data_IF_080578985925
#
_entry.id   IF_080578985925
#
_cell.length_a   1.000
_cell.length_b   1.000
_cell.length_c   1.000
_cell.angle_alpha   90.00
_cell.angle_beta   90.00
_cell.angle_gamma   90.00
#
_symmetry.space_group_name_H-M   'P 1'
#
loop_
_entity.id
_entity.type
_entity.pdbx_description
1 polymer ?
#
# COMPACT_ATOMS: atom_id res chain seq x y z
N UNK A 1 2.03 -17.90 -14.11
CA UNK A 1 2.45 -17.13 -13.03
C UNK A 1 1.76 -16.18 -12.67
N UNK A 2 0.82 -15.84 -11.76
CA UNK A 2 0.50 -15.03 -11.38
C UNK A 2 1.29 -13.72 -9.88
N UNK A 3 1.07 -12.44 -10.51
CA UNK A 3 1.57 -11.94 -8.92
C UNK A 3 0.54 -11.29 -8.40
N UNK A 4 0.20 -11.14 -6.61
CA UNK A 4 -0.35 -10.21 -6.41
C UNK A 4 0.53 -9.35 -5.22
N UNK A 5 0.01 -8.21 -5.33
CA UNK A 5 0.12 -7.46 -4.02
C UNK A 5 -0.33 -6.88 -3.10
N UNK A 6 0.01 -6.96 -1.78
CA UNK A 6 -0.88 -7.20 -0.86
C UNK A 6 -0.23 -6.82 0.63
N UNK A 7 -1.37 -6.45 1.47
CA UNK A 7 -0.84 -5.40 2.80
C UNK A 7 -1.57 -6.09 3.68
N UNK A 8 -0.80 -7.49 4.63
CA UNK A 8 -1.25 -7.95 5.75
C UNK A 8 -1.73 -6.63 6.51
N UNK A 9 -2.67 -6.39 7.77
CA UNK A 9 -2.31 -6.07 8.83
C UNK A 9 -2.63 -7.34 10.17
N UNK A 10 -1.75 -7.17 10.79
CA UNK A 10 -1.54 -8.20 12.21
C UNK A 10 -2.19 -7.86 13.22
N UNK A 11 -3.37 -7.94 13.85
CA UNK A 11 -3.57 -7.24 15.02
C UNK A 11 -3.14 -8.30 16.02
N UNK A 12 -2.51 -7.36 17.19
CA UNK A 12 -2.32 -7.62 18.36
C UNK A 12 -2.08 -8.96 18.78
N UNK A 13 -3.13 -9.78 18.84
CA UNK A 13 -3.41 -11.09 19.39
C UNK A 13 -3.18 -12.14 18.55
N UNK A 14 -2.44 -11.58 17.20
CA UNK A 14 -1.80 -12.59 16.01
C UNK A 14 -0.24 -12.43 15.88
N UNK A 15 0.04 -11.30 15.72
CA UNK A 15 1.07 -10.89 15.55
C UNK A 15 2.53 -11.52 15.48
N UNK A 16 2.48 -12.59 16.60
CA UNK A 16 3.52 -13.35 17.00
C UNK A 16 3.45 -15.30 16.33
N UNK A 17 2.65 -15.05 15.81
CA UNK A 17 2.22 -16.57 15.08
C UNK A 17 2.82 -16.20 13.66
N UNK A 18 3.62 -17.70 12.94
CA UNK A 18 4.39 -17.16 12.10
C UNK A 18 3.49 -17.84 10.55
N UNK A 19 2.37 -16.67 10.73
CA UNK A 19 1.34 -17.13 9.53
C UNK A 19 2.10 -17.27 8.06
N UNK A 20 3.22 -16.11 7.75
CA UNK A 20 3.64 -16.31 6.57
C UNK A 20 4.39 -17.50 6.01
N UNK A 21 5.08 -17.73 7.38
CA UNK A 21 5.97 -19.39 6.88
C UNK A 21 4.41 -20.46 6.97
N UNK A 22 4.05 -20.45 7.62
CA UNK A 22 2.92 -21.62 7.16
C UNK A 22 2.07 -21.49 5.55
N UNK A 23 1.96 -20.09 5.33
CA UNK A 23 1.25 -19.71 3.74
C UNK A 23 2.25 -20.52 2.87
N UNK A 24 3.46 -19.96 3.26
CA UNK A 24 4.71 -20.73 2.16
C UNK A 24 4.09 -22.09 2.41
N UNK A 25 5.15 -22.89 3.45
CA UNK A 25 4.96 -24.52 3.27
C UNK A 25 3.80 -25.46 2.96
N UNK A 26 2.25 -24.52 3.20
CA UNK A 26 1.13 -25.11 2.55
C UNK A 26 0.51 -24.61 0.82
N UNK A 27 1.35 -23.72 0.49
CA UNK A 27 0.72 -23.41 -0.76
C UNK A 27 1.65 -23.30 -1.40
N UNK A 28 2.86 -23.16 -1.61
CA UNK A 28 4.03 -23.61 -2.53
C UNK A 28 4.02 -21.97 -3.08
N UNK A 29 4.08 -21.01 -2.56
CA UNK A 29 3.75 -19.75 -2.89
C UNK A 29 5.61 -19.04 -2.68
N UNK A 30 6.15 -18.13 -3.30
CA UNK A 30 6.70 -17.30 -3.80
C UNK A 30 6.39 -16.03 -3.08
N UNK A 31 7.21 -15.22 -2.55
CA UNK A 31 7.42 -13.82 -1.96
C UNK A 31 8.23 -12.75 -1.46
N UNK A 32 7.67 -11.91 -2.20
CA UNK A 32 8.88 -10.95 -1.94
C UNK A 32 7.82 -9.44 -0.89
N UNK A 33 9.18 -9.26 0.28
CA UNK A 33 8.57 -8.12 1.49
C UNK A 33 9.08 -7.26 0.65
N UNK A 34 8.06 -6.13 0.11
CA UNK A 34 8.35 -5.01 0.03
C UNK A 34 8.40 -3.83 1.17
N UNK A 35 7.76 -3.94 2.64
CA UNK A 35 7.63 -3.42 3.95
C UNK A 35 7.21 -4.01 4.84
N UNK A 36 8.18 -3.69 5.72
CA UNK A 36 7.16 -4.90 7.16
C UNK A 36 7.94 -3.87 8.41
N UNK A 37 6.56 -3.92 8.77
CA UNK A 37 6.59 -2.89 10.14
C UNK A 37 5.58 -3.80 11.41
N UNK A 38 6.79 -4.63 11.92
CA UNK A 38 6.13 -5.41 12.70
C UNK A 38 6.59 -5.54 14.14
N UNK A 39 5.92 -5.03 15.54
CA UNK A 39 6.47 -5.07 16.67
C UNK A 39 5.55 -6.06 17.40
N UNK A 40 6.09 -6.72 18.60
CA UNK A 40 5.36 -7.37 19.54
C UNK A 40 4.10 -6.55 20.64
N UNK A 41 4.08 -5.26 20.76
CA UNK A 41 3.58 -4.42 21.23
C UNK A 41 2.10 -3.69 20.90
N UNK A 42 2.54 -3.86 19.08
CA UNK A 42 1.47 -2.84 18.23
C UNK A 42 1.21 -3.81 17.30
N UNK A 43 -0.23 -3.40 16.30
CA UNK A 43 -0.33 -4.22 14.97
C UNK A 43 0.81 -3.77 14.59
N UNK A 44 0.73 -5.10 13.44
CA UNK A 44 1.52 -5.89 12.87
C UNK A 44 1.28 -5.10 10.59
N UNK A 45 2.03 -4.22 10.19
CA UNK A 45 1.62 -4.16 8.77
C UNK A 45 3.11 -4.81 7.97
N UNK A 46 2.48 -5.43 7.20
CA UNK A 46 3.67 -6.49 6.27
C UNK A 46 2.88 -6.21 4.48
N UNK A 47 3.39 -5.47 3.78
CA UNK A 47 3.36 -5.52 2.40
C UNK A 47 4.12 -6.22 1.93
N UNK A 48 3.98 -7.23 0.99
CA UNK A 48 4.31 -8.06 0.38
C UNK A 48 4.00 -8.56 -1.23
N UNK A 49 4.50 -8.60 -2.32
CA UNK A 49 3.93 -9.61 -3.56
C UNK A 49 4.06 -11.07 -3.23
N UNK A 50 3.25 -11.11 -3.58
CA UNK A 50 3.07 -13.34 -3.19
C UNK A 50 2.87 -13.33 -5.21
N UNK A 51 3.98 -14.63 -5.49
CA UNK A 51 3.96 -14.72 -6.79
C UNK A 51 3.95 -16.55 -6.71
N UNK A 52 2.97 -17.08 -7.69
CA UNK A 52 2.02 -18.51 -7.77
C UNK A 52 1.14 -18.44 -9.06
N UNK A 53 0.42 -19.40 -8.51
CA UNK A 53 -0.87 -20.17 -9.62
C UNK A 53 -1.86 -19.15 -8.84
N UNK A 54 -2.71 -18.46 -9.39
CA UNK A 54 -3.96 -17.88 -9.02
C UNK A 54 -4.42 -18.16 -8.17
N UNK A 55 -5.12 -19.71 -8.28
CA UNK A 55 -5.64 -20.29 -7.25
C UNK A 55 -5.55 -20.50 -6.25
N UNK A 56 -3.75 -20.94 -6.13
CA UNK A 56 -3.15 -20.66 -4.84
C UNK A 56 -2.82 -19.72 -3.88
N UNK A 57 -3.29 -18.54 -4.91
CA UNK A 57 -2.92 -17.03 -4.21
C UNK A 57 -4.09 -17.06 -3.43
N UNK A 58 -5.44 -17.20 -4.22
CA UNK A 58 -6.51 -17.00 -3.50
C UNK A 58 -7.03 -18.14 -2.23
N UNK A 59 -6.64 -18.91 -2.65
CA UNK A 59 -6.80 -19.77 -0.61
C UNK A 59 -5.60 -19.79 0.07
N UNK A 60 -4.59 -19.10 -0.20
CA UNK A 60 -3.64 -18.34 0.62
C UNK A 60 -4.22 -17.08 1.16
N UNK A 61 -4.72 -16.51 0.67
CA UNK A 61 -5.44 -15.41 1.19
C UNK A 61 -6.30 -15.50 1.90
N UNK A 62 -7.47 -16.68 1.79
CA UNK A 62 -8.28 -17.07 2.65
C UNK A 62 -8.05 -18.00 3.78
N UNK A 63 -6.87 -18.19 3.54
CA UNK A 63 -6.53 -19.01 5.09
C UNK A 63 -5.85 -17.97 5.64
N UNK A 64 -5.23 -16.79 4.84
CA UNK A 64 -4.84 -15.96 6.27
C UNK A 64 -5.80 -15.24 7.03
N UNK A 65 -6.93 -14.42 5.95
CA UNK A 65 -8.11 -14.32 6.70
C UNK A 65 -8.92 -14.93 7.52
N UNK A 66 -8.86 -16.03 7.67
CA UNK A 66 -8.98 -16.89 8.74
C UNK A 66 -8.42 -17.04 9.88
N UNK A 67 -6.97 -16.74 9.88
CA UNK A 67 -6.54 -16.85 10.82
C UNK A 67 -6.61 -15.31 11.89
N UNK A 68 -7.71 -14.88 11.18
CA UNK A 68 -7.73 -13.09 12.07
C UNK A 68 -6.69 -11.81 11.25
N UNK A 69 -6.00 -12.13 10.59
CA UNK A 69 -5.39 -11.19 9.87
C UNK A 69 -6.01 -10.66 8.65
N UNK A 70 -6.00 -9.40 8.12
CA UNK A 70 -6.73 -8.43 7.45
C UNK A 70 -5.67 -8.37 6.28
N UNK A 71 -6.68 -8.98 5.00
CA UNK A 71 -5.82 -8.86 3.75
C UNK A 71 -6.40 -7.72 2.41
N UNK A 72 -5.63 -7.07 2.19
CA UNK A 72 -5.96 -6.47 1.16
C UNK A 72 -5.34 -6.12 0.05
N UNK A 73 -5.75 -6.53 -0.91
CA UNK A 73 -5.12 -6.57 -2.68
C UNK A 73 -4.86 -5.50 -2.95
N UNK A 74 -3.74 -4.71 -2.84
CA UNK A 74 -2.39 -3.41 -3.54
C UNK A 74 -2.87 -3.86 -5.36
N UNK A 75 -4.17 -3.54 -6.02
CA UNK A 75 -4.49 -3.51 -7.27
C UNK A 75 -4.98 -2.02 -7.53
N UNK A 76 -3.68 -1.04 -6.21
CA UNK A 76 -4.27 0.29 -6.40
C UNK A 76 -2.96 1.28 -6.94
N UNK A 77 -3.62 2.07 -7.22
CA UNK A 77 -2.73 3.53 -7.58
C UNK A 77 -2.61 4.45 -6.42
N UNK A 78 -1.26 5.00 -6.30
CA UNK A 78 -1.28 6.29 -5.93
C UNK A 78 -1.87 7.08 -6.77
N UNK A 79 -2.91 8.15 -6.16
CA UNK A 79 -3.53 9.14 -6.93
C UNK A 79 -2.92 9.95 -6.33
N UNK A 80 -2.57 10.92 -7.26
CA UNK A 80 -2.12 12.76 -6.85
C UNK A 80 -3.22 13.58 -7.33
N UNK A 81 -3.48 14.58 -6.40
CA UNK A 81 -4.75 15.46 -6.49
C UNK A 81 -4.00 17.08 -6.70
N UNK A 82 -3.89 17.20 -8.05
CA UNK A 82 -3.43 18.66 -9.19
C UNK A 82 -3.85 19.71 -8.23
N UNK A 83 -5.13 19.58 -8.00
CA UNK A 83 -5.36 20.98 -7.58
C UNK A 83 -5.14 21.80 -6.13
N UNK A 84 -4.83 20.05 -5.16
CA UNK A 84 -4.61 19.91 -4.05
C UNK A 84 -2.86 20.35 -3.67
N UNK A 85 -2.23 19.73 -4.78
CA UNK A 85 -0.75 19.76 -4.73
C UNK A 85 0.03 20.66 -4.92
N UNK A 86 0.53 21.36 -3.81
CA UNK A 86 1.33 22.20 -3.92
C UNK A 86 2.97 22.29 -4.31
N UNK A 87 3.28 21.34 -5.00
CA UNK A 87 4.81 20.70 -5.39
C UNK A 87 5.87 20.71 -4.19
N UNK A 88 5.41 20.80 -3.01
CA UNK A 88 6.34 21.10 -1.66
C UNK A 88 7.47 19.76 -1.46
N UNK A 89 7.22 18.66 -2.30
CA UNK A 89 8.43 18.18 -2.34
C UNK A 89 8.12 16.81 -1.36
N UNK A 90 7.66 16.87 -0.11
CA UNK A 90 7.49 16.39 1.21
C UNK A 90 7.31 14.64 0.91
N UNK A 91 6.70 14.50 -0.05
CA UNK A 91 6.31 13.26 -0.66
C UNK A 91 7.61 11.98 -2.10
N UNK A 92 8.60 12.84 -2.25
CA UNK A 92 9.61 13.02 -2.60
C UNK A 92 10.61 12.45 -1.86
N UNK A 93 10.65 13.25 -0.43
CA UNK A 93 11.97 12.95 0.65
C UNK A 93 11.65 11.49 0.90
N UNK A 94 10.36 10.82 0.80
CA UNK A 94 9.85 9.82 2.24
C UNK A 94 9.61 8.37 0.97
N UNK A 95 9.63 8.98 -0.54
CA UNK A 95 9.60 7.73 -1.66
C UNK A 95 11.26 7.01 -1.78
N UNK A 96 10.92 5.27 -1.50
CA UNK A 96 11.94 5.08 -1.10
C UNK A 96 12.57 4.58 -2.49
N UNK A 97 11.43 3.96 -3.53
CA UNK A 97 11.58 3.55 -4.66
C UNK A 97 11.89 4.59 -5.55
N UNK A 98 11.74 5.84 -5.08
CA UNK A 98 12.01 6.78 -6.40
C UNK A 98 10.79 7.37 -7.52
N UNK A 99 9.64 6.57 -6.68
CA UNK A 99 8.47 6.86 -7.75
C UNK A 99 7.82 8.48 -7.71
N UNK A 100 7.87 8.99 -6.96
CA UNK A 100 7.77 10.17 -6.86
C UNK A 100 9.18 11.45 -6.86
N UNK A 101 9.25 11.81 -7.62
CA UNK A 101 10.58 12.54 -8.30
C UNK A 101 10.17 14.16 -8.43
N UNK A 102 10.62 14.98 -8.85
CA UNK A 102 10.99 16.04 -9.03
C UNK A 102 11.34 16.73 -10.43
N UNK A 103 10.61 16.92 -11.33
CA UNK A 103 10.87 17.20 -12.48
C UNK A 103 11.62 18.51 -13.10
N UNK A 104 12.46 18.95 -13.71
CA UNK A 104 13.09 20.29 -14.24
C UNK A 104 12.17 21.52 -14.04
N UNK A 105 11.12 21.89 -13.63
CA UNK A 105 10.58 22.82 -13.47
C UNK A 105 10.30 22.71 -11.50
N UNK A 106 10.73 21.58 -10.74
CA UNK A 106 10.53 21.45 -9.71
C UNK A 106 9.01 21.12 -9.48
N UNK A 107 7.99 20.50 -10.48
CA UNK A 107 6.93 19.96 -10.00
C UNK A 107 7.07 18.78 -9.69
N UNK A 108 6.24 18.20 -8.87
CA UNK A 108 6.00 16.76 -8.63
C UNK A 108 5.67 15.72 -9.49
N UNK A 109 6.18 14.78 -10.07
CA UNK A 109 5.67 13.83 -10.88
C UNK A 109 5.96 12.50 -10.25
N UNK A 110 5.02 11.37 -10.72
CA UNK A 110 4.88 10.56 -10.26
C UNK A 110 4.93 9.18 -11.34
N UNK A 111 5.71 8.13 -11.20
CA UNK A 111 6.08 7.15 -11.68
C UNK A 111 5.28 5.40 -11.25
N UNK A 112 4.29 5.62 -12.09
CA UNK A 112 3.69 4.23 -11.17
C UNK A 112 4.61 2.85 -11.05
N UNK A 113 4.83 2.90 -12.13
CA UNK A 113 5.99 1.46 -12.52
C UNK A 113 7.11 1.26 -11.33
N UNK A 114 7.48 2.28 -10.53
CA UNK A 114 8.44 2.39 -9.60
C UNK A 114 7.64 1.75 -8.04
N UNK A 115 6.07 2.28 -8.21
CA UNK A 115 5.59 2.40 -6.82
C UNK A 115 5.25 0.86 -6.56
N UNK A 116 5.96 0.87 -5.07
CA UNK A 116 5.27 -0.30 -4.22
C UNK A 116 4.15 0.03 -3.11
N UNK A 117 3.14 1.01 -3.54
CA UNK A 117 2.19 0.98 -2.78
C UNK A 117 2.10 1.48 -1.11
N UNK A 118 3.44 1.52 -0.85
CA UNK A 118 3.66 1.72 0.87
C UNK A 118 3.01 2.61 1.36
N UNK A 119 2.14 3.56 0.83
CA UNK A 119 1.46 4.83 1.50
C UNK A 119 2.25 5.84 2.33
N UNK A 120 3.83 6.17 2.17
CA UNK A 120 4.51 6.87 3.16
C UNK A 120 4.51 8.00 2.59
N UNK A 121 4.20 8.35 1.34
CA UNK A 121 3.49 9.52 0.91
C UNK A 121 2.30 10.32 0.84
N UNK A 122 1.69 9.72 1.50
CA UNK A 122 -0.18 9.74 1.49
C UNK A 122 0.11 10.35 3.14
N UNK A 123 1.30 9.97 4.11
CA UNK A 123 1.26 10.52 5.93
C UNK A 123 1.93 11.72 5.70
N UNK A 124 3.26 11.69 4.93
CA UNK A 124 3.61 12.94 4.47
C UNK A 124 2.98 13.85 3.57
N UNK A 125 2.05 14.14 3.02
CA UNK A 125 1.38 15.00 2.30
C UNK A 125 0.15 15.65 3.57
N UNK A 126 0.83 17.01 3.79
CA UNK A 126 -0.15 17.86 4.94
C UNK A 126 -1.30 18.62 3.95
N UNK A 127 -1.31 18.37 2.72
CA UNK A 127 -2.09 19.20 1.74
C UNK A 127 -3.44 17.89 1.51
N UNK A 128 -3.06 16.69 1.86
CA UNK A 128 -3.90 15.85 1.91
C UNK A 128 -4.40 15.36 -0.22
N UNK A 129 -2.68 15.57 -0.85
CA UNK A 129 -3.45 15.82 -1.99
C UNK A 129 -3.33 14.48 -2.81
N UNK A 130 -2.65 13.29 -1.63
CA UNK A 130 -2.19 12.31 -1.94
C UNK A 130 -2.96 11.04 -1.54
N UNK A 131 -3.64 10.30 -2.49
CA UNK A 131 -4.92 9.75 -2.23
C UNK A 131 -3.95 7.47 -2.28
N UNK A 132 -4.67 6.87 -1.74
CA UNK A 132 -4.66 5.44 -2.46
C UNK A 132 -5.95 4.99 -2.74
N UNK A 133 -5.70 4.93 -4.38
CA UNK A 133 -6.79 4.06 -4.83
C UNK A 133 -6.55 2.71 -4.64
N UNK A 134 -7.40 1.52 -4.32
CA UNK A 134 -7.65 0.10 -4.44
C UNK A 134 -8.87 0.08 -4.92
N UNK A 135 -8.18 -0.91 -6.46
CA UNK A 135 -9.17 -1.28 -7.49
C UNK A 135 -9.39 -2.73 -7.01
N UNK A 136 -10.69 -3.19 -7.06
CA UNK A 136 -10.97 -4.43 -7.24
C UNK A 136 -10.80 -5.32 -8.44
N UNK A 137 -10.17 -6.52 -8.09
CA UNK A 137 -10.65 -7.21 -9.23
C UNK A 137 -11.36 -7.27 -10.51
N UNK A 138 -12.52 -7.02 -10.07
CA UNK A 138 -13.66 -6.54 -11.28
C UNK A 138 -13.50 -4.79 -11.61
N UNK A 139 -12.53 -4.07 -11.51
CA UNK A 139 -12.56 -3.04 -11.68
C UNK A 139 -13.32 -1.80 -10.23
N UNK A 140 -13.67 -2.07 -9.57
CA UNK A 140 -14.63 -1.58 -8.46
C UNK A 140 -13.39 -1.07 -7.44
N UNK A 141 -13.64 0.18 -7.00
CA UNK A 141 -12.59 1.31 -6.42
C UNK A 141 -13.01 0.46 -4.47
N UNK A 142 -12.32 -0.33 -4.50
CA UNK A 142 -12.39 -1.07 -2.66
C UNK A 142 -12.33 -0.13 -1.63
N UNK A 143 -11.55 0.57 -1.98
CA UNK A 143 -11.51 1.91 -0.60
C UNK A 143 -11.09 2.81 -1.05
N UNK A 144 -12.01 3.99 -0.93
CA UNK A 144 -11.42 5.32 -0.87
C UNK A 144 -10.91 5.59 0.69
N UNK A 145 -9.17 6.02 0.78
CA UNK A 145 -9.29 6.57 1.94
C UNK A 145 -9.87 7.77 2.55
N UNK A 146 -10.91 8.30 3.12
CA UNK A 146 -11.50 9.17 3.43
C UNK A 146 -10.69 9.98 3.22
N UNK A 147 -10.76 11.32 2.35
CA UNK A 147 -10.49 12.48 2.20
C UNK A 147 -11.18 13.00 3.42
N UNK A 148 -10.20 12.81 4.64
CA UNK A 148 -10.62 13.54 5.49
C UNK A 148 -10.59 15.22 5.36
N UNK A 149 -11.63 16.18 4.78
CA UNK A 149 -11.89 17.44 4.80
C UNK A 149 -11.86 18.43 5.75
N UNK A 150 -9.80 18.17 5.72
CA UNK A 150 -9.24 18.87 6.99
C UNK A 150 -8.01 19.28 6.08
N UNK A 151 -8.54 20.49 5.17
CA UNK A 151 -7.06 21.24 4.61
C UNK A 151 -8.20 21.78 3.20
N UNK A 152 -8.56 22.96 3.78
CA UNK A 152 -8.76 24.46 2.69
C UNK A 152 -7.80 24.56 2.28
N UNK A 153 -7.53 24.52 0.92
CA UNK A 153 -7.30 25.17 -0.17
C UNK A 153 -6.50 26.37 0.99
N UNK A 154 -4.99 26.89 0.71
CA UNK A 154 -4.25 27.95 1.26
C UNK A 154 -5.01 28.98 -0.18
N UNK A 155 -5.71 29.90 0.32
CA UNK A 155 -5.91 31.08 -0.03
C UNK A 155 -4.70 31.59 -0.94
N UNK A 156 -4.89 31.45 -1.91
CA UNK A 156 -3.67 32.44 -3.09
C UNK A 156 -4.24 33.54 -2.73
N UNK A 157 -3.44 34.62 -2.41
CA UNK A 157 -3.12 35.84 -2.59
C UNK A 157 -2.08 35.87 -3.53
#
# INVERSE_FOLDING_TARGET
>A
MASAKVVLKFPKEVVDKPITSMVVKKYNLDFNILKAYITPEEEGLLVMEIMGEEEDIRQAVDFVKATGVSVHYLNGNIVRDEDRCVHCGACVGVCSTGALSLDSDYMVVFDSSKCVVCGFCIKACIYKAIRMELLAPDNQTLFKTPSTSLGAKPATE
#
